data_IF_244824347968
#
_entry.id   IF_244824347968
#
_cell.length_a   1.000
_cell.length_b   1.000
_cell.length_c   1.000
_cell.angle_alpha   90.00
_cell.angle_beta   90.00
_cell.angle_gamma   90.00
#
_symmetry.space_group_name_H-M   'P 1'
#
loop_
_entity.id
_entity.type
_entity.pdbx_description
1 polymer ?
#
# COMPACT_ATOMS: atom_id res chain seq x y z
N UNK A 1 -24.95 19.97 -41.86
CA UNK A 1 -24.36 19.30 -41.20
C UNK A 1 -24.10 18.64 -40.04
N UNK A 2 -24.80 17.83 -39.33
CA UNK A 2 -24.56 17.25 -38.16
C UNK A 2 -24.23 15.41 -37.77
N UNK A 3 -23.38 15.28 -38.54
CA UNK A 3 -22.99 13.76 -38.89
C UNK A 3 -21.21 13.80 -37.98
N UNK A 4 -20.89 14.80 -37.97
CA UNK A 4 -19.00 14.69 -37.31
C UNK A 4 -19.39 14.59 -35.63
N UNK A 5 -20.24 15.23 -35.19
CA UNK A 5 -20.90 14.99 -33.75
C UNK A 5 -20.99 13.33 -33.10
N UNK A 6 -22.01 13.06 -33.98
CA UNK A 6 -21.82 11.70 -33.68
C UNK A 6 -21.64 11.00 -34.30
N UNK A 7 -20.32 11.32 -34.99
CA UNK A 7 -18.93 9.64 -35.29
C UNK A 7 -18.21 9.97 -34.14
N UNK A 8 -17.75 11.36 -33.48
CA UNK A 8 -16.95 11.57 -32.46
C UNK A 8 -17.29 10.32 -31.14
N UNK A 9 -18.89 10.77 -30.84
CA UNK A 9 -19.68 9.42 -29.78
C UNK A 9 -19.41 8.28 -30.18
N UNK A 10 -19.28 7.67 -31.35
CA UNK A 10 -19.24 6.64 -31.99
C UNK A 10 -17.73 5.88 -31.70
N UNK A 11 -16.86 6.67 -32.19
CA UNK A 11 -15.01 6.55 -31.74
C UNK A 11 -15.00 6.25 -30.39
N UNK A 12 -15.66 6.96 -29.15
CA UNK A 12 -15.33 7.30 -28.30
C UNK A 12 -15.93 6.16 -27.43
N UNK A 13 -17.27 5.65 -27.98
CA UNK A 13 -17.53 4.12 -27.14
C UNK A 13 -16.86 3.45 -28.13
N UNK A 14 -16.37 3.12 -29.31
CA UNK A 14 -15.60 1.94 -29.62
C UNK A 14 -14.31 1.88 -28.62
N UNK A 15 -13.51 3.33 -28.27
CA UNK A 15 -12.53 3.20 -27.50
C UNK A 15 -12.81 2.55 -26.18
N UNK A 16 -13.77 2.98 -25.78
CA UNK A 16 -14.54 2.16 -24.06
C UNK A 16 -14.44 0.56 -23.99
N UNK A 17 -14.62 -0.06 -25.72
CA UNK A 17 -15.12 -1.61 -25.29
C UNK A 17 -13.57 -2.30 -25.73
N UNK A 18 -12.69 -1.37 -25.79
CA UNK A 18 -11.07 -1.95 -26.51
C UNK A 18 -10.37 -2.08 -25.41
N UNK A 19 -10.60 -1.28 -23.84
CA UNK A 19 -10.24 -1.45 -22.93
C UNK A 19 -10.15 -2.50 -22.52
N UNK A 20 -11.20 -3.61 -22.55
CA UNK A 20 -11.56 -4.89 -21.71
C UNK A 20 -10.65 -6.03 -22.47
N UNK A 21 -9.67 -6.20 -23.31
CA UNK A 21 -9.46 -7.02 -23.82
C UNK A 21 -7.88 -7.35 -23.76
N UNK A 22 -7.13 -7.15 -22.47
CA UNK A 22 -5.55 -7.73 -22.22
C UNK A 22 -6.05 -7.19 -20.37
N UNK A 23 -6.75 -7.34 -20.08
CA UNK A 23 -6.48 -8.40 -18.84
C UNK A 23 -6.14 -9.69 -18.96
N UNK A 24 -4.88 -10.00 -18.66
CA UNK A 24 -4.14 -11.02 -18.15
C UNK A 24 -5.47 -11.55 -16.96
N UNK A 25 -6.29 -12.68 -16.93
CA UNK A 25 -6.68 -13.29 -15.75
C UNK A 25 -5.79 -13.72 -14.84
N UNK A 26 -4.58 -13.50 -14.86
CA UNK A 26 -3.78 -14.43 -13.60
C UNK A 26 -3.45 -13.41 -12.96
N UNK A 27 -4.50 -13.36 -11.85
CA UNK A 27 -4.28 -13.12 -10.03
C UNK A 27 -5.01 -11.40 -10.44
N UNK A 28 -6.12 -11.29 -10.35
CA UNK A 28 -6.92 -9.52 -9.77
C UNK A 28 -6.43 -10.34 -8.34
N UNK A 29 -5.87 -9.35 -7.47
CA UNK A 29 -5.23 -8.77 -6.01
C UNK A 29 -6.56 -9.69 -5.19
N UNK A 30 -5.77 -9.89 -4.23
CA UNK A 30 -7.34 -10.33 -3.03
C UNK A 30 -7.43 -9.02 -2.95
N UNK A 31 -8.74 -8.89 -2.17
CA UNK A 31 -9.34 -7.65 -1.22
C UNK A 31 -8.79 -7.40 -0.20
N UNK A 32 -8.29 -7.98 0.60
CA UNK A 32 -6.74 -8.20 1.55
C UNK A 32 -5.60 -7.85 1.47
N UNK A 33 -5.14 -7.82 -0.19
CA UNK A 33 -3.88 -7.33 -0.26
C UNK A 33 -4.49 -5.81 -0.77
N UNK A 34 -5.31 -5.27 -1.52
CA UNK A 34 -6.03 -3.74 -1.65
C UNK A 34 -5.84 -3.43 -0.50
N UNK A 35 -6.96 -3.75 1.39
CA UNK A 35 -6.90 -3.49 2.03
C UNK A 35 -5.44 -2.71 2.90
N UNK A 36 -4.72 -3.55 2.39
CA UNK A 36 -2.85 -3.95 3.11
C UNK A 36 -2.36 -2.29 2.48
N UNK A 37 -2.49 -2.15 0.65
CA UNK A 37 -1.99 -1.15 0.36
C UNK A 37 -2.37 0.11 0.92
N UNK A 38 -3.91 0.05 1.41
CA UNK A 38 -4.42 1.13 1.67
C UNK A 38 -3.73 1.80 3.14
N UNK A 39 -3.36 1.00 3.49
CA UNK A 39 -2.71 1.21 5.09
C UNK A 39 -1.43 2.43 4.87
N UNK A 40 -0.82 2.75 3.28
CA UNK A 40 0.28 2.98 3.17
C UNK A 40 0.10 4.05 2.27
N UNK A 41 -1.21 4.49 2.18
CA UNK A 41 -2.11 5.98 1.26
C UNK A 41 -2.48 6.82 2.23
N UNK A 42 -1.84 7.60 2.57
CA UNK A 42 -2.19 9.36 3.57
C UNK A 42 -3.31 9.78 3.05
N UNK A 43 -3.93 10.51 4.18
CA UNK A 43 -5.27 11.12 4.23
C UNK A 43 -5.91 11.81 2.70
N UNK A 44 -4.55 12.33 2.45
CA UNK A 44 -4.71 13.60 0.91
C UNK A 44 -4.52 12.43 -0.55
N UNK A 45 -4.42 11.25 -0.15
CA UNK A 45 -3.81 10.44 -1.71
C UNK A 45 -2.87 10.21 -2.34
N UNK A 46 -1.96 10.33 -1.32
CA UNK A 46 0.22 10.60 -1.54
C UNK A 46 0.34 8.90 -1.02
N UNK A 47 1.05 8.39 -1.66
CA UNK A 47 1.76 7.01 -0.84
C UNK A 47 3.31 7.48 0.04
N UNK A 48 3.00 7.08 1.00
CA UNK A 48 3.87 6.79 2.17
C UNK A 48 5.51 6.79 1.67
N UNK A 49 6.18 7.61 1.58
CA UNK A 49 7.87 7.53 1.28
C UNK A 49 8.55 6.73 2.03
N UNK A 50 9.16 5.67 2.14
CA UNK A 50 10.56 5.23 2.84
C UNK A 50 11.26 5.99 3.70
N UNK A 51 11.52 7.17 2.61
CA UNK A 51 12.08 8.07 3.33
C UNK A 51 11.68 9.07 4.73
N UNK A 52 10.25 9.23 4.42
CA UNK A 52 10.09 9.81 5.68
C UNK A 52 9.46 9.03 6.99
N UNK A 53 9.68 7.11 6.75
CA UNK A 53 9.50 6.90 7.66
C UNK A 53 10.54 6.57 8.53
N UNK A 54 12.09 6.63 7.91
CA UNK A 54 13.15 6.44 8.13
C UNK A 54 13.49 7.84 9.39
N UNK A 55 13.16 8.46 8.97
CA UNK A 55 13.00 9.98 9.83
C UNK A 55 12.48 9.70 11.09
N UNK A 56 11.05 9.06 11.04
CA UNK A 56 10.65 8.86 12.29
C UNK A 56 11.81 7.92 13.24
N UNK A 57 12.55 8.53 14.25
CA UNK A 57 13.30 7.63 15.39
C UNK A 57 12.43 6.89 16.07
N UNK A 58 12.48 5.35 15.96
CA UNK A 58 12.00 4.41 16.81
C UNK A 58 11.91 5.09 18.34
N UNK A 59 10.89 5.48 19.03
CA UNK A 59 10.94 6.05 20.52
C UNK A 59 12.03 4.54 21.47
N UNK A 60 12.96 5.13 21.21
CA UNK A 60 13.91 3.78 21.83
C UNK A 60 13.84 3.69 23.32
N UNK A 61 13.12 4.14 24.25
CA UNK A 61 12.75 4.72 25.45
C UNK A 61 12.28 2.95 25.58
N UNK A 62 11.16 2.30 25.20
CA UNK A 62 10.46 1.40 25.07
C UNK A 62 11.39 0.09 25.31
N UNK A 63 12.40 0.31 23.85
CA UNK A 63 13.30 -1.05 24.25
C UNK A 63 14.34 -1.17 25.36
N UNK A 64 14.86 -0.25 25.31
CA UNK A 64 15.64 0.18 26.54
C UNK A 64 15.26 -0.22 28.28
N UNK A 65 14.16 -0.32 27.95
CA UNK A 65 13.29 -0.83 29.27
C UNK A 65 13.12 -2.56 29.35
N UNK A 66 13.13 -3.22 28.16
CA UNK A 66 12.60 -4.18 27.91
C UNK A 66 14.26 -4.51 28.22
N UNK A 67 15.34 -4.14 27.74
CA UNK A 67 16.41 -5.05 27.78
C UNK A 67 17.19 -5.08 29.02
N UNK A 68 16.78 -4.09 29.98
CA UNK A 68 17.06 -3.23 31.10
C UNK A 68 15.99 -4.28 32.39
N UNK A 69 14.42 -4.84 32.03
CA UNK A 69 14.16 -5.79 32.55
C UNK A 69 14.38 -7.36 32.34
N UNK A 70 15.45 -7.61 31.35
CA UNK A 70 15.57 -9.00 30.82
C UNK A 70 17.31 -9.40 31.41
N UNK A 71 18.29 -8.71 31.49
CA UNK A 71 19.29 -8.28 32.07
C UNK A 71 19.33 -8.67 33.23
N UNK A 72 18.36 -8.66 34.48
CA UNK A 72 18.62 -8.90 35.71
C UNK A 72 17.76 -10.03 36.13
N UNK A 73 17.28 -11.27 35.19
CA UNK A 73 16.52 -12.75 35.37
C UNK A 73 17.55 -13.50 34.99
N UNK A 74 18.96 -13.25 34.73
CA UNK A 74 20.01 -14.35 34.61
C UNK A 74 21.17 -14.16 35.06
N UNK A 75 21.12 -13.93 36.41
CA UNK A 75 21.98 -14.67 37.46
C UNK A 75 20.62 -15.62 38.56
N UNK A 76 20.18 -16.28 38.04
CA UNK A 76 20.87 -17.65 39.33
C UNK A 76 20.39 -19.16 38.51
N UNK A 77 21.25 -20.05 38.28
CA UNK A 77 20.76 -21.49 38.12
C UNK A 77 22.29 -22.08 37.81
N UNK A 78 23.18 -22.39 38.20
CA UNK A 78 23.92 -23.27 37.71
C UNK A 78 24.26 -23.55 39.42
N UNK A 79 23.84 -25.20 39.27
CA UNK A 79 24.28 -26.15 40.40
C UNK A 79 23.98 -27.29 39.96
#
# INVERSE_FOLDING_TARGET
MKFGTWFIFLILLISYSFAEEQMNTEEIPSIAFLEFLGEWETEQGEWIDYVELENEEPENEELEKLIESTSDSKIDNEN
#
